data_IF_848647396653
#
_entry.id   IF_848647396653
#
_cell.length_a   1.000
_cell.length_b   1.000
_cell.length_c   1.000
_cell.angle_alpha   90.00
_cell.angle_beta   90.00
_cell.angle_gamma   90.00
#
_symmetry.space_group_name_H-M   'P 1'
#
loop_
_entity.id
_entity.type
_entity.pdbx_description
1 polymer ?
#
# COMPACT_ATOMS: atom_id res chain seq x y z
N UNK A 1 33.16 -9.62 4.30
CA UNK A 1 31.94 -10.01 3.92
C UNK A 1 31.32 -9.02 5.01
N UNK A 2 30.64 -7.90 4.08
CA UNK A 2 29.95 -7.06 5.64
C UNK A 2 28.30 -8.01 6.09
N UNK A 3 28.73 -8.80 6.42
CA UNK A 3 27.68 -9.60 7.67
C UNK A 3 26.00 -9.38 7.18
N UNK A 4 25.47 -9.26 5.97
CA UNK A 4 23.96 -8.97 5.45
C UNK A 4 23.70 -10.43 5.87
N UNK A 5 22.20 -10.44 6.20
CA UNK A 5 21.55 -11.42 6.45
C UNK A 5 20.74 -11.84 5.17
N UNK A 6 21.40 -13.08 4.17
CA UNK A 6 21.41 -13.71 2.64
C UNK A 6 20.10 -15.04 3.27
N UNK A 7 20.04 -15.32 4.40
CA UNK A 7 19.24 -16.09 4.92
C UNK A 7 19.31 -16.15 6.33
N UNK A 8 18.44 -14.88 6.53
CA UNK A 8 18.01 -15.55 8.12
C UNK A 8 16.15 -15.50 8.61
N UNK A 9 16.15 -15.72 9.41
CA UNK A 9 14.31 -15.88 9.56
C UNK A 9 13.90 -14.40 9.66
N UNK A 10 14.49 -13.68 10.16
CA UNK A 10 13.74 -12.26 9.85
C UNK A 10 13.76 -12.51 8.03
N UNK A 11 14.33 -12.49 7.12
CA UNK A 11 14.07 -12.45 5.76
C UNK A 11 12.75 -13.19 5.35
N UNK A 12 13.12 -14.26 5.98
CA UNK A 12 11.82 -15.46 5.45
C UNK A 12 10.20 -14.83 6.20
N UNK A 13 10.75 -14.41 7.72
CA UNK A 13 9.37 -14.19 8.66
C UNK A 13 8.72 -12.88 7.94
N UNK A 14 9.20 -11.83 7.30
CA UNK A 14 9.18 -10.99 6.78
C UNK A 14 8.61 -11.19 5.19
N UNK A 15 8.89 -12.22 4.52
CA UNK A 15 8.36 -12.64 3.12
C UNK A 15 6.81 -14.05 3.39
N UNK A 16 7.27 -14.37 4.44
CA UNK A 16 6.09 -14.90 4.87
C UNK A 16 4.82 -14.25 5.73
N UNK A 17 5.01 -13.25 6.40
CA UNK A 17 3.93 -12.14 6.47
C UNK A 17 3.56 -11.55 5.27
N UNK A 18 4.12 -10.53 4.60
CA UNK A 18 3.79 -9.70 3.46
C UNK A 18 3.48 -10.23 2.61
N UNK A 19 3.90 -11.51 1.98
CA UNK A 19 3.32 -11.85 0.98
C UNK A 19 2.32 -13.14 0.94
N UNK A 20 3.28 -14.18 1.34
CA UNK A 20 2.68 -15.62 1.66
C UNK A 20 0.84 -15.74 2.31
N UNK A 21 0.50 -14.52 3.39
CA UNK A 21 -0.40 -14.82 3.80
C UNK A 21 -1.12 -14.01 3.39
N UNK A 22 -1.10 -13.47 2.56
CA UNK A 22 -2.21 -12.65 1.60
C UNK A 22 -2.09 -13.35 0.17
N UNK A 23 -1.29 -13.18 -0.67
CA UNK A 23 -1.19 -13.79 -1.95
C UNK A 23 -1.23 -15.43 -2.19
N UNK A 24 -1.02 -16.27 -1.14
CA UNK A 24 -0.96 -17.97 -1.30
C UNK A 24 -2.51 -18.26 -0.64
N UNK A 25 -3.31 -16.99 -0.47
CA UNK A 25 -4.75 -17.65 -0.01
C UNK A 25 -5.14 -18.99 -1.01
N UNK A 26 -5.76 -19.46 -1.31
CA UNK A 26 -6.81 -21.36 -2.27
C UNK A 26 -7.37 -19.91 -2.84
N UNK A 27 -6.93 -19.83 -4.18
CA UNK A 27 -8.18 -19.16 -4.90
C UNK A 27 -7.99 -17.61 -5.06
N UNK A 28 -7.44 -17.35 -4.69
CA UNK A 28 -7.05 -15.79 -4.80
C UNK A 28 -5.79 -15.83 -5.98
N UNK A 29 -6.49 -15.07 -6.41
CA UNK A 29 -5.89 -14.26 -8.66
C UNK A 29 -5.63 -12.78 -8.54
N UNK A 30 -4.40 -12.36 -8.61
CA UNK A 30 -3.85 -11.43 -8.55
C UNK A 30 -3.23 -10.97 -10.09
N UNK A 31 -3.81 -9.79 -10.20
CA UNK A 31 -2.43 -8.94 -11.66
C UNK A 31 -0.95 -8.69 -10.96
N UNK A 32 -0.19 -8.91 -11.19
CA UNK A 32 1.01 -8.06 -11.10
C UNK A 32 0.87 -6.27 -10.50
N UNK A 33 0.05 -5.59 -11.25
CA UNK A 33 -0.33 -4.25 -10.69
C UNK A 33 -1.10 -4.17 -9.19
N UNK A 34 -2.05 -5.33 -9.45
CA UNK A 34 -3.23 -5.60 -8.08
C UNK A 34 -2.15 -6.04 -6.88
N UNK A 35 -1.16 -7.19 -7.14
CA UNK A 35 -0.15 -7.82 -5.82
C UNK A 35 1.16 -6.07 -5.87
N UNK A 36 1.33 -5.65 -6.32
CA UNK A 36 2.32 -4.65 -6.10
C UNK A 36 1.72 -3.93 -5.10
N UNK A 37 0.22 -3.31 -5.43
CA UNK A 37 0.15 -2.51 -4.67
C UNK A 37 -0.79 -3.02 -3.31
N UNK A 38 -1.30 -4.12 -3.30
CA UNK A 38 -1.01 -4.64 -2.30
C UNK A 38 -0.40 -4.97 -0.99
N UNK A 39 1.07 -5.33 -1.75
CA UNK A 39 1.97 -5.65 -1.26
C UNK A 39 2.93 -4.19 -0.49
N UNK A 40 3.11 -3.27 -1.11
CA UNK A 40 3.01 -1.84 -0.74
C UNK A 40 2.35 -1.35 0.55
N UNK A 41 0.71 -1.53 0.39
CA UNK A 41 -0.14 -1.01 1.55
C UNK A 41 0.05 -2.51 2.42
N UNK A 42 0.56 -3.16 2.23
CA UNK A 42 0.88 -4.06 3.66
C UNK A 42 2.06 -3.78 4.75
N UNK A 43 3.05 -3.34 3.63
CA UNK A 43 4.14 -2.80 4.38
C UNK A 43 4.25 -1.59 4.72
N UNK A 44 3.12 -0.90 4.48
CA UNK A 44 3.20 0.55 5.45
C UNK A 44 2.04 0.07 7.17
N UNK A 45 1.41 -0.80 6.24
CA UNK A 45 0.78 -1.32 7.79
C UNK A 45 1.88 -2.00 8.60
N UNK A 46 2.54 -3.15 7.98
CA UNK A 46 3.62 -3.70 9.07
C UNK A 46 4.64 -2.92 9.69
N UNK A 47 5.05 -1.37 9.21
CA UNK A 47 5.55 -0.08 9.65
C UNK A 47 4.93 0.36 10.34
N UNK A 48 3.85 0.27 10.82
CA UNK A 48 3.09 1.36 11.27
C UNK A 48 2.32 2.83 10.84
N UNK A 49 2.65 2.51 9.35
CA UNK A 49 2.48 3.94 9.29
C UNK A 49 1.20 4.64 8.03
N UNK A 50 0.48 3.55 8.76
CA UNK A 50 -0.75 4.00 8.03
C UNK A 50 -1.39 5.10 8.12
N UNK A 51 -1.81 5.55 9.08
CA UNK A 51 -1.93 7.46 9.45
C UNK A 51 -1.81 8.51 8.38
N UNK A 52 -0.01 8.26 8.40
CA UNK A 52 0.26 9.34 7.53
C UNK A 52 0.68 8.68 6.06
N UNK A 53 0.21 7.52 5.41
CA UNK A 53 0.19 7.05 4.16
C UNK A 53 -1.81 7.89 3.79
N UNK A 54 -2.58 7.03 5.11
CA UNK A 54 -3.97 7.49 4.69
C UNK A 54 -3.96 9.12 4.50
N UNK A 55 -3.58 9.95 5.02
CA UNK A 55 -3.93 11.49 4.96
C UNK A 55 -2.83 11.93 3.62
N UNK A 56 -1.90 11.20 3.48
CA UNK A 56 -1.43 11.07 2.03
C UNK A 56 -1.83 10.59 1.40
N UNK A 57 -2.37 9.90 0.92
CA UNK A 57 -3.40 9.06 -0.05
C UNK A 57 -4.86 9.93 -0.06
N UNK A 58 -5.89 10.35 0.80
CA UNK A 58 -6.85 11.06 0.72
C UNK A 58 -6.49 12.40 -0.38
N UNK A 59 -5.16 13.11 0.28
CA UNK A 59 -4.97 14.34 -0.10
C UNK A 59 -4.33 14.23 -1.45
N UNK A 60 -4.08 13.17 -2.13
CA UNK A 60 -3.65 12.70 -3.24
C UNK A 60 -4.84 12.78 -4.46
N UNK A 61 -5.31 11.56 -3.87
CA UNK A 61 -7.03 11.27 -4.59
C UNK A 61 -7.34 12.50 -4.69
N UNK A 62 -7.71 13.46 -3.52
CA UNK A 62 -8.66 14.35 -3.82
C UNK A 62 -8.16 15.42 -4.96
N UNK A 63 -6.85 16.24 -5.05
CA UNK A 63 -6.06 16.41 -6.07
C UNK A 63 -6.59 15.65 -7.32
N UNK A 64 -5.88 14.35 -7.40
CA UNK A 64 -6.73 13.62 -8.65
C UNK A 64 -7.76 13.92 -9.55
N UNK A 65 -9.09 13.49 -8.14
CA UNK A 65 -10.23 13.54 -8.68
C UNK A 65 -11.29 14.89 -8.83
N UNK A 66 -10.71 15.96 -7.84
CA UNK A 66 -11.09 17.24 -7.86
C UNK A 66 -10.55 17.93 -8.85
N UNK A 67 -9.12 18.25 -9.04
CA UNK A 67 -7.90 19.09 -9.81
C UNK A 67 -8.56 19.69 -10.66
N UNK A 68 -9.28 19.16 -11.88
CA UNK A 68 -10.15 19.66 -12.93
C UNK A 68 -11.43 19.68 -13.22
N UNK A 69 -11.88 18.71 -12.04
CA UNK A 69 -13.64 18.64 -12.43
C UNK A 69 -14.34 19.96 -11.63
N UNK A 70 -13.88 20.79 -10.44
CA UNK A 70 -14.27 21.42 -9.81
C UNK A 70 -13.08 23.43 -9.86
N UNK A 71 -14.22 24.35 -10.25
CA UNK A 71 -13.52 25.77 -10.12
C UNK A 71 -12.92 25.75 -9.25
N UNK A 72 -11.35 26.27 -9.01
CA UNK A 72 -10.55 26.47 -7.96
C UNK A 72 -10.43 25.35 -7.10
N UNK A 73 -10.69 24.16 -7.71
CA UNK A 73 -10.04 22.79 -6.42
C UNK A 73 -11.58 22.48 -5.48
N UNK A 74 -12.33 23.34 -5.26
CA UNK A 74 -13.09 23.06 -4.02
C UNK A 74 -14.14 22.35 -4.34
N UNK A 75 -14.38 21.72 -3.65
CA UNK A 75 -15.74 20.43 -3.50
C UNK A 75 -16.84 21.11 -3.17
N UNK A 76 -17.80 21.35 -3.24
CA UNK A 76 -19.16 21.86 -2.87
C UNK A 76 -19.98 21.30 -2.00
N UNK A 77 -20.12 21.66 -1.09
CA UNK A 77 -20.76 20.98 0.14
C UNK A 77 -22.46 20.10 -0.54
N UNK A 78 -22.54 18.98 -0.46
CA UNK A 78 -23.55 18.36 -0.37
C UNK A 78 -24.84 19.13 0.51
N UNK A 79 -25.98 18.78 -0.19
CA UNK A 79 -27.03 19.93 0.06
C UNK A 79 -27.81 19.40 0.73
#
# INVERSE_FOLDING_TARGET
AEGWPIATGVIEGACRHLVRDRFDITGARWSLDGAEAMLKLRAVRANGDWEQYWHHHLAAERARLHGSRYVGGVIPAAA
#
